data_IF_840438951357
#
_entry.id   IF_840438951357
#
_cell.length_a   1.000
_cell.length_b   1.000
_cell.length_c   1.000
_cell.angle_alpha   90.00
_cell.angle_beta   90.00
_cell.angle_gamma   90.00
#
_symmetry.space_group_name_H-M   'P 1'
#
loop_
_entity.id
_entity.type
_entity.pdbx_description
1 polymer ?
#
# COMPACT_ATOMS: atom_id res chain seq x y z
N UNK A 1 8.41 20.63 66.03
CA UNK A 1 8.09 20.17 64.96
C UNK A 1 8.42 18.91 64.57
N UNK A 2 8.81 17.11 64.93
CA UNK A 2 7.92 16.82 64.88
C UNK A 2 7.74 16.11 63.15
N UNK A 3 8.31 15.07 62.70
CA UNK A 3 8.15 13.60 63.13
C UNK A 3 7.98 12.68 62.25
N UNK A 4 8.90 11.07 62.28
CA UNK A 4 9.21 10.23 61.25
C UNK A 4 7.41 9.63 60.94
N UNK A 5 7.42 8.96 60.23
CA UNK A 5 6.72 7.48 59.90
C UNK A 5 5.62 7.47 58.71
N UNK A 6 5.16 6.56 58.39
CA UNK A 6 5.21 5.19 58.04
C UNK A 6 4.78 4.18 56.90
N UNK A 7 5.25 3.22 56.52
CA UNK A 7 4.64 2.18 55.31
C UNK A 7 3.17 1.67 56.34
N UNK A 8 2.50 1.19 55.63
CA UNK A 8 2.50 -0.17 55.45
C UNK A 8 1.26 -0.68 54.38
N UNK A 9 2.12 -1.82 54.39
CA UNK A 9 1.60 -2.80 52.78
C UNK A 9 0.16 -2.96 53.16
N UNK A 10 -0.67 -4.28 52.03
CA UNK A 10 -1.95 -5.26 52.27
C UNK A 10 -2.61 -4.99 51.38
N UNK A 11 -3.13 -5.77 49.98
CA UNK A 11 -3.77 -6.54 50.09
C UNK A 11 -3.85 -7.75 49.04
N UNK A 12 -3.82 -8.95 49.93
CA UNK A 12 -4.05 -9.86 49.23
C UNK A 12 -5.75 -10.28 48.68
N UNK A 13 -5.82 -11.04 47.94
CA UNK A 13 -7.17 -11.29 47.46
C UNK A 13 -7.24 -12.89 46.68
N UNK A 14 -7.19 -13.95 47.98
CA UNK A 14 -7.28 -15.26 47.74
C UNK A 14 -8.83 -15.49 47.45
N UNK A 15 -9.44 -16.26 46.70
CA UNK A 15 -10.95 -16.80 46.50
C UNK A 15 -10.47 -18.17 45.88
N UNK A 16 -10.84 -18.86 46.58
CA UNK A 16 -11.15 -20.37 46.23
C UNK A 16 -12.70 -20.12 46.06
N UNK A 17 -13.70 -21.02 45.03
CA UNK A 17 -14.49 -21.69 45.99
C UNK A 17 -15.20 -22.79 44.24
N UNK A 18 -15.23 -23.98 44.30
CA UNK A 18 -15.79 -24.89 43.74
C UNK A 18 -16.90 -25.00 43.67
N UNK A 19 -18.03 -25.17 42.23
CA UNK A 19 -18.95 -26.38 42.39
C UNK A 19 -18.92 -27.35 41.02
N UNK A 20 -18.71 -27.98 41.44
CA UNK A 20 -19.02 -29.19 40.44
C UNK A 20 -20.71 -29.68 40.26
N UNK A 21 -20.55 -29.88 38.81
CA UNK A 21 -21.84 -30.43 38.53
C UNK A 21 -21.93 -31.35 37.81
N UNK A 22 -21.55 -32.67 37.58
CA UNK A 22 -21.49 -33.75 36.66
C UNK A 22 -22.77 -33.83 36.35
N UNK A 23 -23.40 -33.86 35.04
CA UNK A 23 -24.49 -34.09 34.41
C UNK A 23 -24.40 -34.41 33.03
N UNK A 24 -24.62 -35.94 33.15
CA UNK A 24 -24.74 -36.72 31.62
C UNK A 24 -25.59 -36.26 30.51
N UNK A 25 -24.62 -36.80 29.61
CA UNK A 25 -25.09 -38.00 28.08
C UNK A 25 -26.25 -36.97 27.50
N UNK A 26 -25.26 -36.44 26.28
CA UNK A 26 -26.33 -36.19 24.91
C UNK A 26 -24.79 -35.65 23.85
N UNK A 27 -24.70 -36.53 23.15
CA UNK A 27 -24.18 -36.33 22.01
C UNK A 27 -25.12 -35.63 20.89
N UNK A 28 -25.36 -34.80 20.24
CA UNK A 28 -25.83 -34.31 19.16
C UNK A 28 -24.76 -34.73 18.24
N UNK A 29 -25.04 -35.64 16.93
CA UNK A 29 -24.07 -35.72 16.03
C UNK A 29 -24.84 -34.60 15.15
N UNK A 30 -23.74 -33.38 15.61
CA UNK A 30 -24.21 -32.06 13.91
C UNK A 30 -23.55 -32.14 13.32
N UNK A 31 -22.99 -33.13 11.90
CA UNK A 31 -22.23 -32.99 10.65
C UNK A 31 -22.38 -31.42 10.62
N UNK A 32 -21.37 -30.69 11.33
CA UNK A 32 -21.34 -29.26 10.60
C UNK A 32 -20.78 -29.46 9.54
N UNK A 33 -21.08 -29.26 8.19
CA UNK A 33 -20.46 -28.88 7.09
C UNK A 33 -19.67 -27.67 7.66
N UNK A 34 -18.31 -27.90 8.01
CA UNK A 34 -17.28 -26.92 7.40
C UNK A 34 -17.48 -26.34 6.41
N UNK A 35 -18.12 -25.25 6.09
CA UNK A 35 -18.07 -24.16 4.74
C UNK A 35 -16.63 -23.87 5.50
N UNK A 36 -15.28 -24.39 5.07
CA UNK A 36 -13.74 -23.74 4.66
C UNK A 36 -14.45 -22.67 3.58
N UNK A 37 -14.62 -21.82 3.52
CA UNK A 37 -14.88 -20.69 2.92
C UNK A 37 -13.10 -20.84 2.86
N UNK A 38 -12.77 -21.50 1.64
CA UNK A 38 -11.16 -21.21 1.28
C UNK A 38 -11.87 -20.14 0.32
N UNK A 39 -10.68 -19.62 0.82
CA UNK A 39 -10.74 -17.54 0.32
C UNK A 39 -9.97 -18.37 -1.09
N UNK A 40 -11.08 -18.03 -2.05
CA UNK A 40 -9.97 -18.45 -3.28
C UNK A 40 -9.39 -17.33 -3.34
N UNK A 41 -7.62 -17.20 -3.06
CA UNK A 41 -6.40 -16.25 -3.10
C UNK A 41 -6.08 -16.57 -4.86
N UNK A 42 -7.25 -16.78 -5.70
CA UNK A 42 -6.65 -17.12 -6.94
C UNK A 42 -7.17 -15.54 -8.13
N UNK A 43 -6.48 -14.72 -7.76
CA UNK A 43 -5.89 -13.92 -9.09
C UNK A 43 -5.16 -12.81 -8.31
N UNK A 44 -3.95 -13.67 -7.84
CA UNK A 44 -2.35 -12.95 -7.76
C UNK A 44 -1.77 -12.68 -8.93
N UNK A 45 -2.24 -11.66 -10.08
CA UNK A 45 -1.64 -11.21 -11.11
C UNK A 45 -0.04 -11.61 -11.08
N UNK A 46 0.61 -12.93 -10.91
CA UNK A 46 1.76 -13.50 -11.09
C UNK A 46 2.57 -13.08 -12.25
N UNK A 47 2.83 -12.16 -12.17
CA UNK A 47 3.64 -11.14 -13.46
C UNK A 47 4.90 -11.57 -12.22
N UNK A 48 5.92 -12.59 -13.23
CA UNK A 48 6.91 -12.31 -12.92
C UNK A 48 7.33 -10.75 -13.64
N UNK A 49 7.90 -10.07 -12.51
CA UNK A 49 8.91 -8.73 -12.81
C UNK A 49 10.50 -9.61 -13.65
N UNK A 50 9.70 -10.22 -14.97
CA UNK A 50 11.13 -10.39 -16.05
C UNK A 50 11.72 -9.69 -16.34
N UNK A 51 12.44 -9.04 -15.21
CA UNK A 51 13.82 -8.09 -15.38
C UNK A 51 14.66 -9.08 -14.73
N UNK A 52 14.83 -9.86 -14.70
CA UNK A 52 16.32 -11.01 -14.67
C UNK A 52 16.25 -11.88 -15.73
N UNK A 53 17.66 -11.19 -16.87
CA UNK A 53 17.30 -12.04 -17.84
C UNK A 53 17.14 -13.39 -18.06
N UNK A 54 16.44 -13.99 -18.89
CA UNK A 54 16.36 -15.56 -19.55
C UNK A 54 16.94 -14.72 -21.36
N UNK A 55 18.04 -15.04 -21.47
CA UNK A 55 18.63 -15.06 -22.76
C UNK A 55 17.62 -16.35 -23.14
N UNK A 56 16.83 -16.08 -24.03
CA UNK A 56 16.60 -17.15 -25.76
C UNK A 56 18.10 -17.36 -26.06
N UNK A 57 18.70 -18.72 -25.63
CA UNK A 57 19.70 -19.30 -26.87
C UNK A 57 18.87 -20.13 -27.71
N UNK A 58 18.97 -19.71 -29.03
CA UNK A 58 19.30 -19.96 -29.96
C UNK A 58 18.89 -19.33 -31.12
N UNK A 59 20.32 -19.02 -31.69
CA UNK A 59 20.37 -18.66 -32.89
C UNK A 59 22.08 -18.32 -33.22
N UNK A 60 22.89 -18.63 -34.17
CA UNK A 60 24.23 -19.24 -34.12
C UNK A 60 24.46 -17.34 -34.61
N UNK A 61 25.91 -17.53 -34.19
CA UNK A 61 26.64 -16.21 -34.33
C UNK A 61 26.60 -14.52 -34.03
N UNK A 62 27.07 -14.59 -33.34
CA UNK A 62 27.96 -13.33 -33.16
C UNK A 62 28.58 -12.88 -31.94
N UNK A 63 30.25 -13.56 -31.64
CA UNK A 63 31.37 -12.82 -30.92
C UNK A 63 30.94 -11.50 -30.33
N UNK A 64 31.28 -11.50 -28.67
CA UNK A 64 31.52 -10.95 -28.32
C UNK A 64 31.02 -9.46 -27.68
N UNK A 65 30.43 -9.24 -27.06
CA UNK A 65 29.64 -7.59 -26.87
C UNK A 65 28.96 -7.66 -25.19
N UNK A 66 30.30 -6.98 -24.51
CA UNK A 66 30.20 -6.65 -23.00
C UNK A 66 28.39 -6.28 -23.28
N UNK A 67 27.30 -6.80 -22.60
CA UNK A 67 25.88 -6.69 -22.32
C UNK A 67 25.76 -5.50 -20.98
N UNK A 68 26.15 -4.37 -21.60
CA UNK A 68 25.50 -3.69 -20.92
C UNK A 68 24.12 -3.48 -20.88
N UNK A 69 23.86 -3.27 -19.90
CA UNK A 69 22.20 -3.47 -19.10
C UNK A 69 21.42 -2.31 -20.20
N UNK A 70 20.21 -2.27 -21.13
CA UNK A 70 20.08 -1.15 -21.47
C UNK A 70 19.57 -0.06 -20.80
N UNK A 71 20.06 1.01 -20.46
CA UNK A 71 20.10 2.43 -20.04
C UNK A 71 18.75 2.83 -20.36
N UNK A 72 17.39 1.99 -19.03
CA UNK A 72 16.01 2.32 -19.04
C UNK A 72 16.25 4.44 -18.62
N UNK A 73 15.72 4.76 -20.40
CA UNK A 73 15.96 6.00 -20.34
C UNK A 73 14.98 7.24 -19.25
N UNK A 74 15.26 8.14 -18.55
CA UNK A 74 15.40 8.67 -17.69
C UNK A 74 13.81 9.44 -18.09
N UNK A 75 12.65 9.39 -17.61
CA UNK A 75 11.21 9.92 -18.30
C UNK A 75 11.56 11.37 -17.39
N UNK A 76 11.34 12.36 -18.31
CA UNK A 76 11.24 13.78 -17.59
C UNK A 76 9.87 13.90 -16.62
N UNK A 77 9.78 14.31 -15.92
CA UNK A 77 8.57 14.71 -15.36
C UNK A 77 7.88 16.17 -15.37
N UNK A 78 7.15 16.73 -15.77
CA UNK A 78 6.86 18.25 -15.84
C UNK A 78 5.03 18.59 -15.29
N UNK A 79 5.25 19.58 -15.09
CA UNK A 79 4.02 19.85 -14.45
C UNK A 79 2.72 19.58 -15.07
N UNK A 80 1.69 18.97 -14.49
CA UNK A 80 0.43 18.78 -15.20
C UNK A 80 1.15 17.75 -16.02
N UNK A 81 1.99 16.74 -15.81
CA UNK A 81 2.40 15.79 -16.64
C UNK A 81 2.43 14.01 -15.36
N UNK A 82 1.70 14.43 -14.24
CA UNK A 82 1.81 12.70 -13.26
C UNK A 82 1.37 11.72 -13.89
N UNK A 83 0.10 12.05 -14.44
CA UNK A 83 -1.07 11.71 -15.10
C UNK A 83 -0.51 10.65 -16.31
N UNK A 84 0.96 10.93 -16.67
CA UNK A 84 1.07 10.48 -17.80
C UNK A 84 2.55 8.95 -17.32
N UNK A 85 2.70 9.03 -16.00
CA UNK A 85 3.62 7.85 -15.65
C UNK A 85 2.82 6.52 -15.34
N UNK A 86 3.96 5.74 -15.42
CA UNK A 86 3.57 4.19 -16.30
C UNK A 86 4.39 3.54 -15.48
N UNK A 87 3.92 2.61 -14.36
CA UNK A 87 5.02 1.22 -14.01
C UNK A 87 6.02 1.33 -14.98
N UNK A 88 7.17 1.11 -14.37
CA UNK A 88 8.68 0.77 -14.68
C UNK A 88 9.08 2.15 -15.60
N UNK A 89 8.54 2.90 -15.73
CA UNK A 89 9.29 4.06 -15.98
C UNK A 89 10.24 4.70 -14.65
N UNK A 90 11.07 5.15 -14.95
CA UNK A 90 12.49 5.76 -14.32
C UNK A 90 12.23 7.18 -13.97
N UNK A 91 12.36 7.56 -13.09
CA UNK A 91 12.18 9.50 -12.84
C UNK A 91 13.23 10.03 -11.90
N UNK A 92 13.56 11.59 -12.21
CA UNK A 92 14.39 12.56 -11.17
C UNK A 92 13.43 12.59 -9.68
N UNK A 93 13.97 12.05 -8.90
CA UNK A 93 13.01 12.96 -8.25
C UNK A 93 13.31 14.40 -7.87
N UNK A 94 14.44 14.82 -8.26
CA UNK A 94 14.21 16.54 -8.31
C UNK A 94 13.66 17.20 -9.46
N UNK A 95 12.90 16.50 -9.98
CA UNK A 95 11.63 16.79 -11.61
C UNK A 95 10.31 16.65 -10.79
N UNK A 96 10.17 15.57 -9.44
CA UNK A 96 9.15 15.10 -9.07
C UNK A 96 8.63 16.10 -7.55
N UNK A 97 9.58 16.53 -7.17
CA UNK A 97 9.36 16.53 -5.77
C UNK A 97 8.52 18.25 -5.80
N UNK A 98 8.92 19.10 -6.38
CA UNK A 98 8.64 20.46 -7.10
C UNK A 98 6.45 20.15 -6.94
N UNK A 99 6.40 18.83 -7.65
CA UNK A 99 5.23 18.79 -8.03
C UNK A 99 4.41 17.93 -6.42
N UNK A 100 4.74 17.36 -5.54
CA UNK A 100 4.53 16.80 -4.76
C UNK A 100 3.56 17.85 -3.73
N UNK A 101 2.41 17.22 -3.83
CA UNK A 101 1.11 17.77 -2.55
C UNK A 101 1.69 17.02 -0.68
N UNK A 102 2.48 16.08 -0.53
CA UNK A 102 2.37 15.31 0.66
C UNK A 102 3.69 15.33 0.85
N UNK A 103 4.34 14.84 2.40
CA UNK A 103 5.84 13.74 2.37
C UNK A 103 5.87 12.54 1.61
N UNK A 104 7.13 12.43 1.21
CA UNK A 104 7.65 11.04 1.14
C UNK A 104 7.24 10.34 2.30
N UNK A 105 6.08 9.05 1.69
CA UNK A 105 5.91 8.16 3.29
C UNK A 105 6.51 6.63 2.60
N UNK A 106 7.23 6.34 3.71
CA UNK A 106 8.54 4.84 3.59
C UNK A 106 7.45 3.84 3.78
N UNK A 107 7.06 3.13 3.17
CA UNK A 107 6.48 2.06 3.08
C UNK A 107 7.39 0.53 2.38
N UNK A 108 6.73 -0.66 2.73
CA UNK A 108 6.77 -1.52 2.55
C UNK A 108 5.88 -3.04 1.70
N UNK A 109 6.25 -2.58 -0.08
CA UNK A 109 5.05 -3.79 -0.55
C UNK A 109 5.44 -5.34 0.37
N UNK A 110 4.52 -6.06 0.95
CA UNK A 110 4.16 -7.34 1.35
C UNK A 110 4.00 -8.42 -0.21
N UNK A 111 4.45 -9.34 -1.02
CA UNK A 111 5.19 -10.28 -2.02
C UNK A 111 4.93 -11.58 -1.20
N UNK A 112 3.96 -12.44 -1.41
CA UNK A 112 4.22 -13.86 -1.22
C UNK A 112 5.27 -14.37 -2.35
N UNK A 113 6.05 -14.91 -1.61
CA UNK A 113 7.39 -15.69 -3.07
C UNK A 113 7.40 -17.58 -2.05
N UNK A 114 6.37 -17.91 -2.72
CA UNK A 114 5.90 -19.57 -2.08
C UNK A 114 5.97 -19.19 -0.66
N UNK A 115 6.65 -20.05 -0.01
CA UNK A 115 6.06 -19.95 1.70
C UNK A 115 6.79 -18.57 2.51
N UNK A 116 7.40 -18.04 1.80
CA UNK A 116 8.17 -16.66 2.25
C UNK A 116 7.44 -15.73 2.23
N UNK A 117 7.53 -14.76 3.10
CA UNK A 117 6.46 -13.40 2.64
C UNK A 117 8.43 -11.71 2.69
N UNK A 118 8.29 -11.67 1.28
CA UNK A 118 9.58 -10.57 0.92
C UNK A 118 9.12 -8.90 1.21
N UNK A 119 9.27 -8.50 1.91
CA UNK A 119 8.88 -6.97 2.15
C UNK A 119 9.63 -5.92 1.44
N UNK A 120 8.73 -5.34 0.09
CA UNK A 120 9.90 -4.72 -0.92
C UNK A 120 9.84 -3.31 -0.26
N UNK A 121 11.21 -2.12 -0.16
CA UNK A 121 11.02 -1.06 0.15
C UNK A 121 10.40 -0.06 -0.96
N UNK A 122 9.47 0.78 -0.59
CA UNK A 122 8.68 1.55 -1.48
C UNK A 122 8.74 3.40 -1.00
N UNK A 123 8.17 3.94 -1.35
CA UNK A 123 7.82 5.51 -0.82
C UNK A 123 6.37 5.76 -1.90
N UNK A 124 5.33 6.35 -1.01
CA UNK A 124 4.27 6.46 -1.25
C UNK A 124 3.88 8.55 -1.10
N UNK A 125 3.48 9.29 -2.20
CA UNK A 125 3.68 10.69 -2.04
C UNK A 125 2.09 10.36 -3.19
N UNK A 126 1.78 12.11 -2.81
CA UNK A 126 0.20 12.26 -3.45
C UNK A 126 1.28 13.44 -4.36
N UNK A 127 0.84 13.82 -5.85
CA UNK A 127 1.60 14.46 -6.68
C UNK A 127 0.24 14.86 -7.83
N UNK A 128 -0.13 15.86 -7.95
CA UNK A 128 -1.43 16.42 -8.69
C UNK A 128 -2.53 15.92 -8.97
N UNK A 129 -3.25 15.23 -7.97
CA UNK A 129 -4.01 14.53 -7.62
C UNK A 129 -3.67 12.93 -7.95
N UNK A 130 -3.00 12.49 -7.69
CA UNK A 130 -2.46 10.81 -8.18
C UNK A 130 -1.57 10.79 -7.08
N UNK A 131 -1.53 9.28 -6.21
CA UNK A 131 -1.29 8.65 -5.41
C UNK A 131 0.02 8.06 -6.57
N UNK A 132 1.12 8.41 -6.09
CA UNK A 132 2.26 7.51 -6.50
C UNK A 132 2.97 6.80 -5.86
N UNK A 133 3.45 5.68 -6.41
CA UNK A 133 4.34 4.36 -5.43
C UNK A 133 5.59 4.26 -6.08
N UNK A 134 6.96 4.85 -5.91
CA UNK A 134 8.04 4.66 -6.12
C UNK A 134 9.08 3.72 -5.63
N UNK A 135 9.97 3.09 -6.13
CA UNK A 135 11.08 2.39 -5.74
C UNK A 135 12.28 2.91 -6.02
N UNK A 136 13.02 3.66 -4.32
CA UNK A 136 14.50 4.23 -5.50
C UNK A 136 15.20 3.33 -6.00
N UNK A 137 16.18 3.95 -6.84
CA UNK A 137 17.09 3.12 -7.88
C UNK A 137 18.33 2.68 -6.49
N UNK A 138 19.04 1.77 -6.90
CA UNK A 138 20.16 1.38 -6.25
C UNK A 138 21.11 1.71 -6.65
N UNK A 139 21.55 1.87 -7.50
CA UNK A 139 22.96 2.70 -8.16
C UNK A 139 22.81 4.18 -8.57
N UNK A 140 21.69 4.93 -8.79
CA UNK A 140 21.63 6.04 -9.08
C UNK A 140 20.76 6.53 -8.44
N UNK A 141 21.98 7.85 -6.98
CA UNK A 141 21.16 8.89 -6.36
C UNK A 141 20.07 9.43 -7.31
N UNK A 142 19.29 9.79 -6.47
CA UNK A 142 17.74 10.45 -6.79
C UNK A 142 16.78 10.08 -7.58
N UNK A 143 17.22 9.18 -8.31
CA UNK A 143 16.45 8.09 -9.25
C UNK A 143 15.45 7.26 -8.39
N UNK A 144 14.42 7.14 -9.14
CA UNK A 144 13.19 6.52 -8.94
C UNK A 144 13.11 5.75 -9.72
N UNK A 145 11.81 4.66 -9.31
CA UNK A 145 11.40 3.52 -10.07
C UNK A 145 9.40 4.03 -10.38
N UNK A 146 8.71 4.52 -10.95
CA UNK A 146 7.14 4.41 -10.36
C UNK A 146 7.17 2.85 -10.46
N UNK A 147 6.16 2.26 -9.21
CA UNK A 147 5.61 0.75 -9.60
C UNK A 147 4.20 1.16 -9.70
N UNK A 148 3.45 2.09 -9.59
CA UNK A 148 2.11 2.29 -9.33
C UNK A 148 2.10 4.02 -9.92
N UNK A 149 0.77 4.24 -10.33
CA UNK A 149 0.54 5.98 -10.42
C UNK A 149 -1.08 5.53 -10.49
N UNK A 150 -1.62 6.22 -9.75
CA UNK A 150 -3.27 6.28 -9.97
C UNK A 150 -4.05 7.79 -9.50
N UNK A 151 -4.79 7.84 -10.44
CA UNK A 151 -5.39 8.73 -10.04
C UNK A 151 -6.52 8.82 -8.02
N UNK A 152 -6.62 9.60 -7.58
CA UNK A 152 -6.81 9.81 -6.31
C UNK A 152 -8.61 9.50 -6.16
N UNK A 153 -9.37 9.71 -7.52
CA UNK A 153 -10.52 8.92 -7.65
C UNK A 153 -10.52 7.38 -7.72
N UNK A 154 -10.18 6.79 -8.56
CA UNK A 154 -9.34 5.39 -8.22
C UNK A 154 -9.99 4.92 -6.87
N UNK A 155 -9.47 5.65 -5.83
CA UNK A 155 -9.75 4.70 -4.91
C UNK A 155 -11.08 4.72 -4.16
N UNK A 156 -11.51 3.61 -4.27
CA UNK A 156 -13.07 3.00 -3.56
C UNK A 156 -13.13 2.87 -2.28
N UNK A 157 -12.10 2.73 -1.80
CA UNK A 157 -12.04 2.49 -0.17
C UNK A 157 -10.00 1.92 0.20
N UNK A 158 -10.52 3.17 1.55
CA UNK A 158 -8.82 2.30 2.27
C UNK A 158 -9.13 1.81 3.08
N UNK A 159 -8.62 0.58 3.94
CA UNK A 159 -8.91 0.20 5.30
C UNK A 159 -7.70 -0.13 6.16
N UNK A 160 -7.49 -0.22 7.39
CA UNK A 160 -6.63 -0.01 7.97
C UNK A 160 -6.76 -1.67 8.74
N UNK A 161 -5.25 -2.42 9.09
CA UNK A 161 -5.89 -3.79 10.06
C UNK A 161 -5.61 -3.31 11.49
N UNK A 162 -6.64 -4.12 12.60
CA UNK A 162 -6.44 -3.60 14.11
C UNK A 162 -5.21 -4.48 14.46
N UNK A 163 -5.08 -5.47 13.80
CA UNK A 163 -3.74 -6.72 14.30
C UNK A 163 -2.23 -5.96 13.55
N UNK A 164 -2.56 -5.30 12.23
CA UNK A 164 -1.17 -4.70 11.99
C UNK A 164 -1.40 -3.11 11.92
N UNK A 165 -1.17 -2.24 13.12
CA UNK A 165 -1.58 -1.08 12.64
C UNK A 165 -0.54 -0.22 11.37
N UNK A 166 0.34 -1.19 11.02
CA UNK A 166 1.35 0.06 9.95
C UNK A 166 0.51 -0.71 8.40
N UNK A 167 -0.62 -1.50 8.18
CA UNK A 167 -0.55 -1.78 6.99
C UNK A 167 -2.18 -1.00 6.97
N UNK A 168 -1.91 -0.29 5.35
CA UNK A 168 -3.08 0.34 4.46
C UNK A 168 -2.84 -0.46 3.20
N UNK A 169 -4.25 -0.84 3.34
CA UNK A 169 -4.79 -1.70 2.28
C UNK A 169 -5.86 -0.44 1.14
N UNK A 170 -5.17 0.10 0.27
CA UNK A 170 -5.85 0.64 -1.27
C UNK A 170 -7.26 -0.31 -1.78
N UNK A 171 -8.22 -0.03 -2.36
CA UNK A 171 -8.83 -0.64 -3.09
C UNK A 171 -9.02 -0.09 -4.04
N UNK A 172 -8.51 -0.33 -5.24
CA UNK A 172 -8.49 0.70 -5.99
C UNK A 172 -9.92 0.40 -7.45
N UNK A 173 -11.00 1.33 -7.82
CA UNK A 173 -11.63 0.79 -8.88
C UNK A 173 -11.40 1.79 -10.14
N UNK A 174 -10.71 1.34 -11.53
CA UNK A 174 -10.58 2.19 -12.73
C UNK A 174 -10.43 1.25 -13.77
N UNK A 175 -11.15 1.69 -14.66
CA UNK A 175 -11.28 0.47 -16.40
C UNK A 175 -11.89 -0.82 -16.03
N UNK A 176 -13.10 -0.68 -15.29
CA UNK A 176 -13.77 -1.98 -15.02
C UNK A 176 -13.26 -2.83 -13.83
N UNK A 177 -11.85 -2.47 -13.81
CA UNK A 177 -11.09 -3.40 -12.67
C UNK A 177 -10.88 -2.69 -11.53
N UNK A 178 -10.85 -4.17 -10.83
CA UNK A 178 -10.76 -3.85 -9.44
C UNK A 178 -9.42 -4.39 -8.49
N UNK A 179 -8.61 -3.81 -8.20
CA UNK A 179 -6.98 -4.02 -7.49
C UNK A 179 -7.14 -3.75 -6.14
N UNK A 180 -6.50 -4.56 -5.13
CA UNK A 180 -5.99 -4.18 -4.40
C UNK A 180 -4.35 -4.10 -4.05
N UNK A 181 -4.06 -3.19 -3.24
CA UNK A 181 -2.57 -2.92 -3.17
C UNK A 181 -2.64 -2.42 -1.30
N UNK A 182 -1.82 -3.72 -0.37
CA UNK A 182 -1.51 -3.07 0.96
C UNK A 182 -0.02 -3.05 1.20
N UNK A 183 0.12 -1.93 1.66
CA UNK A 183 1.44 -1.90 2.15
C UNK A 183 1.88 -1.43 3.79
N UNK A 184 2.59 -1.78 4.13
CA UNK A 184 3.35 -1.43 5.71
C UNK A 184 4.12 -0.08 5.78
N UNK A 185 3.46 1.10 6.27
CA UNK A 185 3.28 2.36 5.91
C UNK A 185 3.83 3.07 7.50
N UNK A 186 5.18 3.67 7.70
CA UNK A 186 5.75 4.19 9.11
C UNK A 186 4.96 4.79 9.56
N UNK A 187 4.71 6.30 9.19
CA UNK A 187 3.62 7.12 9.38
C UNK A 187 2.32 6.93 8.70
N UNK A 188 1.80 5.77 8.55
CA UNK A 188 0.34 5.35 8.35
C UNK A 188 -0.61 6.50 8.75
N UNK A 189 -0.89 6.58 10.01
CA UNK A 189 -2.03 8.02 10.10
C UNK A 189 -1.97 8.79 9.56
N UNK A 190 -0.70 9.43 9.27
CA UNK A 190 -0.22 10.68 8.25
C UNK A 190 -0.97 10.49 6.93
N UNK A 191 -0.46 9.34 6.42
CA UNK A 191 -0.47 9.04 5.09
C UNK A 191 -2.05 9.15 4.87
N UNK A 192 -2.88 8.25 5.60
CA UNK A 192 -4.24 8.09 5.39
C UNK A 192 -5.09 9.72 5.34
N UNK A 193 -4.25 10.45 6.48
CA UNK A 193 -4.91 11.81 6.88
C UNK A 193 -5.07 12.53 5.46
N UNK A 194 -3.81 12.79 4.85
CA UNK A 194 -3.47 13.18 3.48
C UNK A 194 -4.01 12.78 2.43
N UNK A 195 -4.34 11.58 2.29
CA UNK A 195 -5.04 11.24 1.37
C UNK A 195 -6.36 11.54 1.54
N UNK A 196 -7.03 11.77 2.60
CA UNK A 196 -8.69 11.62 2.87
C UNK A 196 -8.67 13.18 2.34
N UNK A 197 -8.03 14.11 2.78
CA UNK A 197 -7.51 15.46 2.86
C UNK A 197 -7.86 16.20 1.96
N UNK A 198 -6.57 15.32 0.63
CA UNK A 198 -6.41 15.43 -0.71
C UNK A 198 -7.62 14.96 -1.92
N UNK A 199 -8.82 13.65 -1.42
CA UNK A 199 -9.67 13.50 -1.95
C UNK A 199 -10.86 14.48 -1.76
N UNK A 200 -11.07 14.77 -0.24
CA UNK A 200 -12.27 15.81 -0.30
C UNK A 200 -11.87 17.02 -0.57
N UNK A 201 -10.76 17.49 -0.70
CA UNK A 201 -10.17 18.73 -2.00
C UNK A 201 -10.75 18.56 -3.03
N UNK A 202 -10.33 17.39 -4.25
CA UNK A 202 -10.78 17.08 -5.20
C UNK A 202 -12.16 17.21 -5.25
N UNK A 203 -13.16 16.31 -4.49
CA UNK A 203 -14.60 16.73 -4.66
C UNK A 203 -15.21 18.15 -4.59
N UNK A 204 -14.59 18.96 -3.22
CA UNK A 204 -14.77 20.48 -3.50
C UNK A 204 -14.54 20.81 -4.93
N UNK A 205 -13.60 20.75 -5.55
CA UNK A 205 -13.43 21.32 -6.83
C UNK A 205 -14.11 20.76 -7.65
N UNK A 206 -14.47 19.66 -7.60
CA UNK A 206 -15.60 19.17 -8.59
C UNK A 206 -17.00 20.28 -8.24
N UNK A 207 -17.21 20.08 -7.08
CA UNK A 207 -18.87 20.86 -6.87
C UNK A 207 -18.67 22.69 -7.39
N UNK A 208 -17.45 23.21 -6.91
CA UNK A 208 -17.45 24.20 -7.72
C UNK A 208 -17.08 24.55 -9.42
N UNK A 209 -17.04 23.71 -9.73
CA UNK A 209 -16.91 23.58 -11.79
C UNK A 209 -17.98 23.55 -11.97
N UNK A 210 -19.49 22.50 -11.58
CA UNK A 210 -20.46 22.82 -12.15
C UNK A 210 -21.42 23.52 -11.62
N UNK A 211 -21.23 24.40 -10.92
CA UNK A 211 -21.75 25.47 -10.69
C UNK A 211 -21.69 26.33 -11.31
N UNK A 212 -20.89 26.83 -12.22
CA UNK A 212 -20.18 27.72 -12.67
C UNK A 212 -21.38 27.62 -14.65
N UNK A 213 -21.39 26.49 -15.25
CA UNK A 213 -21.65 26.27 -16.43
C UNK A 213 -22.91 26.43 -16.94
N UNK A 214 -23.94 27.20 -15.90
CA UNK A 214 -25.68 27.55 -16.18
C UNK A 214 -25.75 29.10 -16.24
N UNK A 215 -24.92 29.72 -17.02
CA UNK A 215 -25.44 31.07 -18.02
C UNK A 215 -24.25 31.88 -18.36
N UNK A 216 -24.29 31.47 -19.68
CA UNK A 216 -24.40 31.73 -21.34
C UNK A 216 -24.60 30.94 -22.22
N UNK A 217 -26.16 30.97 -22.22
CA UNK A 217 -26.84 31.04 -23.68
C UNK A 217 -28.07 31.81 -23.55
N UNK A 218 -27.99 33.23 -24.07
CA UNK A 218 -28.92 34.31 -24.11
C UNK A 218 -28.46 34.91 -25.31
#
# INVERSE_FOLDING_TARGET
PTSAGSAPVVVAAAAQSTSSLSNAKKQPNSKAKEAVFSIDDDDEDDEPDSFMGEAGTDGPDHIGGSIAAPSAAIHAVAKHGIHSLKKGMQIRMGDLLPLVSSPLFSCYKKKARGTETLMLPRHVVIAEDHIVVLKADKVQDAVSWVRSCHHLSHIARMTCMKKNALMVTFYLSFDGKQKQKAYEVQQRDALIKVVRTSMELLAAQKEGDDDNDDGIHA
#
